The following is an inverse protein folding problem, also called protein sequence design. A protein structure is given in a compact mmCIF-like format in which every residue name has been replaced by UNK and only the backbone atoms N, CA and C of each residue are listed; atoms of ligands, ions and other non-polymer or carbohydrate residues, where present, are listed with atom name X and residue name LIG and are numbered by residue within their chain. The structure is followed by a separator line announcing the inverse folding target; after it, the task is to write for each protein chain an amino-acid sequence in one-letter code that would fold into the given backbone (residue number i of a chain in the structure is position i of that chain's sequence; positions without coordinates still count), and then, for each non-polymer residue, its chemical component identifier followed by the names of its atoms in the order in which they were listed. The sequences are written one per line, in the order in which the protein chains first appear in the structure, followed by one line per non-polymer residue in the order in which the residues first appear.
data_IF_333306432038
#
_entry.id   IF_333306432038
#
_cell.length_a   1.000
_cell.length_b   1.000
_cell.length_c   1.000
_cell.angle_alpha   90.00
_cell.angle_beta   90.00
_cell.angle_gamma   90.00
#
_symmetry.space_group_name_H-M   'P 1'
#
loop_
_entity.id
_entity.type
_entity.pdbx_description
1 polymer ?
#
# COMPACT_ATOMS: atom_id res chain seq x y z
N UNK A 1 -15.46 40.87 13.81
CA UNK A 1 -15.88 39.77 13.68
C UNK A 1 -13.67 39.80 12.43
N UNK A 2 -12.74 39.55 13.21
CA UNK A 2 -11.53 39.55 12.50
C UNK A 2 -11.40 38.21 11.66
N UNK A 3 -11.27 38.42 10.07
CA UNK A 3 -10.87 37.12 9.60
C UNK A 3 -9.43 36.40 9.65
N UNK A 4 -9.58 35.40 9.93
CA UNK A 4 -8.13 34.60 10.59
C UNK A 4 -7.23 35.43 9.31
N UNK A 5 -6.16 36.07 9.86
CA UNK A 5 -5.29 36.23 9.35
C UNK A 5 -4.41 34.34 8.94
N UNK A 6 -3.98 34.68 7.31
CA UNK A 6 -4.03 33.71 6.48
C UNK A 6 -2.62 32.75 7.41
N UNK A 7 -2.21 33.39 8.36
CA UNK A 7 -1.04 32.34 8.62
C UNK A 7 -1.65 31.22 9.63
N UNK A 8 -2.71 31.33 10.44
CA UNK A 8 -3.47 30.28 10.82
C UNK A 8 -3.83 28.94 10.19
N UNK A 9 -4.09 28.86 8.82
CA UNK A 9 -4.54 27.89 8.21
C UNK A 9 -3.35 27.05 8.11
N UNK A 10 -3.45 25.91 8.40
CA UNK A 10 -2.57 24.39 8.10
C UNK A 10 -3.01 23.82 7.64
N UNK A 11 -2.16 23.11 6.80
CA UNK A 11 -2.45 22.73 5.26
C UNK A 11 -2.82 21.00 6.22
N UNK A 12 -3.05 20.72 6.95
CA UNK A 12 -3.41 19.43 7.60
C UNK A 12 -4.30 19.80 8.41
N UNK A 13 -5.55 19.42 8.72
CA UNK A 13 -6.51 19.73 10.03
C UNK A 13 -5.82 18.43 11.32
N UNK A 14 -5.41 19.24 11.74
CA UNK A 14 -4.96 18.26 12.82
C UNK A 14 -6.01 17.44 13.78
N UNK A 15 -7.21 18.14 14.56
CA UNK A 15 -8.35 17.64 14.81
C UNK A 15 -9.20 16.60 13.64
N UNK A 16 -9.20 16.41 12.23
CA UNK A 16 -9.11 15.49 11.46
C UNK A 16 -8.20 14.04 11.38
N UNK A 17 -7.38 14.75 11.78
CA UNK A 17 -6.02 13.84 11.91
C UNK A 17 -6.24 12.80 12.88
N UNK A 18 -6.33 13.57 14.07
CA UNK A 18 -6.80 12.50 15.50
C UNK A 18 -8.39 11.94 15.41
N UNK A 19 -9.31 12.79 15.24
CA UNK A 19 -10.61 12.29 14.92
C UNK A 19 -11.17 10.88 14.13
N UNK A 20 -10.43 11.53 13.10
CA UNK A 20 -10.90 10.42 11.72
C UNK A 20 -9.61 9.61 11.05
N UNK A 21 -8.42 9.60 11.35
CA UNK A 21 -7.59 9.14 10.72
C UNK A 21 -6.70 8.44 11.70
N UNK A 22 -6.52 8.63 13.00
CA UNK A 22 -6.16 7.71 14.09
C UNK A 22 -6.83 7.22 14.92
N UNK A 23 -8.58 7.65 14.72
CA UNK A 23 -9.34 6.94 16.10
C UNK A 23 -9.56 4.91 15.42
N UNK A 24 -8.80 4.81 16.57
CA UNK A 24 -9.32 3.46 16.48
C UNK A 24 -8.39 2.77 15.00
N UNK A 25 -6.99 3.28 14.97
CA UNK A 25 -6.41 2.79 13.52
C UNK A 25 -4.81 2.28 14.49
N UNK A 26 -5.07 1.57 15.62
CA UNK A 26 -3.65 0.82 16.40
C UNK A 26 -2.47 0.47 15.05
N UNK A 27 -1.50 0.31 15.24
CA UNK A 27 -0.15 0.05 14.55
C UNK A 27 -0.16 1.34 13.35
N UNK A 28 -1.16 2.29 13.64
CA UNK A 28 -0.11 3.83 12.72
C UNK A 28 0.82 4.22 13.42
N UNK A 29 1.15 4.38 14.44
CA UNK A 29 2.66 4.23 14.42
C UNK A 29 3.85 3.76 14.27
N UNK A 30 3.62 2.76 13.93
CA UNK A 30 4.45 1.58 13.05
C UNK A 30 4.75 3.20 11.68
N UNK A 31 3.40 3.13 11.30
CA UNK A 31 3.80 4.19 10.17
C UNK A 31 4.47 5.76 10.66
N UNK A 32 4.55 6.20 11.95
CA UNK A 32 5.21 7.21 12.53
C UNK A 32 4.20 8.19 13.07
N UNK A 33 2.84 7.60 13.04
CA UNK A 33 1.89 8.25 13.15
C UNK A 33 1.55 8.68 14.56
N UNK A 34 0.95 9.85 15.22
CA UNK A 34 0.87 10.13 16.81
C UNK A 34 -0.40 11.20 16.80
N UNK A 35 -0.93 11.88 17.59
CA UNK A 35 -2.03 12.15 17.86
C UNK A 35 -1.46 13.73 17.38
N UNK A 36 -2.48 14.39 16.44
CA UNK A 36 -2.36 15.76 15.23
C UNK A 36 -1.19 15.57 14.62
N UNK A 37 -0.35 13.72 14.10
CA UNK A 37 0.74 14.11 13.42
C UNK A 37 0.53 12.86 12.28
N UNK A 38 0.50 13.19 11.02
CA UNK A 38 0.31 11.89 9.81
C UNK A 38 1.16 11.31 10.34
N UNK A 39 2.51 11.22 10.41
CA UNK A 39 3.65 10.62 10.17
C UNK A 39 3.49 10.15 8.73
N UNK A 40 4.15 8.82 8.32
CA UNK A 40 4.30 8.61 6.87
C UNK A 40 3.01 8.30 6.27
N UNK A 41 1.66 8.40 6.96
CA UNK A 41 0.66 8.54 6.31
C UNK A 41 0.20 9.17 5.76
N UNK A 42 0.90 10.90 5.36
CA UNK A 42 1.13 11.68 4.48
C UNK A 42 1.54 10.93 3.03
N UNK A 43 1.89 9.92 2.80
CA UNK A 43 2.90 9.68 1.67
C UNK A 43 1.70 8.12 1.01
N UNK A 44 0.50 7.78 2.32
CA UNK A 44 -0.02 7.21 1.54
C UNK A 44 -1.24 7.82 0.80
N UNK A 45 -1.66 9.07 1.51
CA UNK A 45 -2.27 10.08 0.98
C UNK A 45 -1.97 10.50 -0.69
N UNK A 46 -0.78 11.39 -0.70
CA UNK A 46 0.02 11.96 -1.22
C UNK A 46 0.13 11.42 -2.73
N UNK A 47 0.53 9.94 -2.60
CA UNK A 47 0.96 8.77 -3.86
C UNK A 47 -0.34 8.68 -4.84
N UNK A 48 -1.45 8.25 -4.15
CA UNK A 48 -2.84 8.26 -4.91
C UNK A 48 -3.40 9.56 -5.48
N UNK A 49 -3.23 10.58 -4.74
CA UNK A 49 -3.54 11.74 -4.46
C UNK A 49 -2.99 12.61 -6.07
N UNK A 50 -1.08 12.13 -6.35
CA UNK A 50 -0.34 13.36 -6.80
C UNK A 50 -0.63 12.55 -8.27
N UNK A 51 -0.95 11.40 -8.51
CA UNK A 51 -0.99 10.90 -10.24
C UNK A 51 -2.51 10.15 -10.26
N UNK A 52 -3.39 10.50 -9.14
CA UNK A 52 -5.08 10.15 -9.61
C UNK A 52 -5.27 8.98 -9.68
N UNK A 53 -4.46 7.72 -8.90
CA UNK A 53 -4.72 6.70 -8.71
C UNK A 53 -5.88 6.06 -8.39
N UNK A 54 -6.43 5.35 -10.24
CA UNK A 54 -7.85 5.73 -9.98
C UNK A 54 -8.18 3.42 -8.88
N UNK A 55 -7.34 2.93 -9.28
CA UNK A 55 -7.14 1.70 -8.86
C UNK A 55 -6.07 1.66 -6.99
N UNK A 56 -6.79 1.42 -6.17
CA UNK A 56 -5.57 1.50 -4.81
C UNK A 56 -5.86 0.13 -4.12
N UNK A 57 -4.81 -0.55 -3.89
CA UNK A 57 -4.78 -1.80 -3.44
C UNK A 57 -3.96 -2.00 -2.25
N UNK A 58 -4.14 -1.88 -0.71
CA UNK A 58 -3.65 -2.25 0.40
C UNK A 58 -4.01 -3.71 0.70
N UNK A 59 -2.46 -4.49 0.80
CA UNK A 59 -2.46 -5.64 1.84
C UNK A 59 -1.89 -5.73 3.37
N UNK A 60 -2.89 -5.66 4.40
CA UNK A 60 -2.42 -5.80 5.24
C UNK A 60 -2.81 -4.90 5.91
N UNK A 61 -3.52 -4.60 7.05
CA UNK A 61 -4.37 -3.37 7.58
C UNK A 61 -3.78 -2.43 8.94
N UNK A 62 -3.57 -3.93 9.56
CA UNK A 62 -4.01 -3.53 11.23
C UNK A 62 -5.20 -2.50 11.64
N UNK A 63 -4.86 -1.27 12.05
CA UNK A 63 -6.40 -0.82 12.30
C UNK A 63 -6.97 -0.07 11.26
N UNK A 64 -6.36 -0.15 9.97
CA UNK A 64 -7.15 0.63 9.08
C UNK A 64 -6.49 1.57 8.20
N UNK A 65 -5.23 2.19 9.21
CA UNK A 65 -5.01 3.31 8.74
C UNK A 65 -4.67 3.71 7.34
N UNK A 66 -3.87 2.77 6.73
CA UNK A 66 -3.19 3.12 4.96
C UNK A 66 -4.34 3.19 4.13
N UNK A 67 -5.47 2.31 4.07
CA UNK A 67 -6.43 2.17 3.19
C UNK A 67 -7.27 3.54 3.51
N UNK A 68 -7.57 4.16 4.89
CA UNK A 68 -8.39 5.09 5.04
C UNK A 68 -7.81 6.52 4.27
N UNK A 69 -6.12 6.65 4.24
CA UNK A 69 -5.50 7.71 3.51
C UNK A 69 -5.86 7.61 1.89
N UNK A 70 -5.44 6.28 1.44
CA UNK A 70 -5.78 6.13 -0.07
C UNK A 70 -6.69 6.26 -0.46
N UNK A 71 -8.22 6.07 0.66
CA UNK A 71 -9.24 6.26 0.07
C UNK A 71 -9.68 7.70 0.04
N UNK A 72 -9.42 8.70 1.13
CA UNK A 72 -9.47 10.24 1.10
C UNK A 72 -8.78 10.57 0.17
N UNK A 73 -7.98 10.40 0.06
CA UNK A 73 -6.98 10.74 -1.24
C UNK A 73 -8.27 11.00 -2.83
N UNK A 74 -8.25 9.55 -3.10
CA UNK A 74 -9.51 9.45 -4.22
C UNK A 74 -10.70 10.34 -3.99
N UNK A 75 -11.74 10.22 -1.93
CA UNK A 75 -13.01 11.29 -2.41
C UNK A 75 -12.40 12.74 -2.52
N UNK A 76 -10.75 13.32 -1.84
CA UNK A 76 -10.54 14.78 -2.27
C UNK A 76 -10.61 15.16 -3.71
N UNK A 77 -10.14 14.06 -4.38
CA UNK A 77 -9.81 14.10 -6.02
C UNK A 77 -11.23 14.06 -6.39
N UNK A 78 -12.11 13.22 -6.19
CA UNK A 78 -13.91 13.31 -6.44
C UNK A 78 -14.31 14.43 -6.75
N UNK A 79 -14.04 15.10 -5.05
CA UNK A 79 -14.59 16.11 -4.84
C UNK A 79 -14.30 17.72 -5.73
N UNK A 80 -13.04 17.28 -5.83
CA UNK A 80 -12.64 18.56 -7.19
C UNK A 80 -12.99 18.49 -8.36
N UNK A 81 -13.21 17.05 -9.07
CA UNK A 81 -13.50 16.55 -10.54
C UNK A 81 -15.28 17.42 -10.38
N UNK A 82 -15.67 16.86 -9.66
CA UNK A 82 -17.58 17.15 -9.07
C UNK A 82 -17.26 18.82 -9.14
N UNK A 83 -16.51 19.59 -8.48
CA UNK A 83 -16.65 21.02 -8.25
C UNK A 83 -16.36 21.87 -9.78
N UNK A 84 -15.66 20.95 -10.47
CA UNK A 84 -15.20 21.68 -11.98
C UNK A 84 -16.43 21.44 -13.20
N UNK A 85 -17.25 20.17 -12.29
CA UNK A 85 -18.45 20.02 -13.66
C UNK A 85 -17.73 18.76 -14.56
N UNK A 86 -16.53 17.77 -13.74
CA UNK A 86 -16.16 16.61 -14.53
C UNK A 86 -16.80 15.72 -14.22
N UNK A 87 -17.48 14.53 -14.99
CA UNK A 87 -17.90 13.23 -14.93
C UNK A 87 -16.64 12.22 -13.82
N UNK A 88 -17.22 12.25 -12.42
CA UNK A 88 -16.04 11.74 -11.68
C UNK A 88 -15.63 10.01 -12.40
N UNK A 89 -14.55 9.81 -12.53
CA UNK A 89 -14.12 9.02 -13.05
C UNK A 89 -14.04 7.20 -11.27
N UNK A 90 -14.55 6.20 -12.23
CA UNK A 90 -13.92 5.57 -10.48
C UNK A 90 -13.53 4.60 -10.46
N UNK A 91 -12.75 5.96 -8.74
CA UNK A 91 -11.63 5.49 -8.16
C UNK A 91 -12.51 4.13 -7.07
N UNK A 92 -11.34 3.55 -6.70
CA UNK A 92 -11.91 2.02 -6.05
C UNK A 92 -10.46 2.15 -5.10
N UNK A 93 -10.67 1.51 -3.92
CA UNK A 93 -9.63 1.37 -3.10
C UNK A 93 -9.82 -0.07 -2.38
N UNK A 94 -9.34 -0.95 -2.65
CA UNK A 94 -9.34 -2.54 -2.07
C UNK A 94 -8.30 -2.70 -0.91
N UNK A 95 -8.91 -3.34 -0.11
CA UNK A 95 -8.16 -3.76 1.13
C UNK A 95 -8.27 -5.39 1.43
N UNK A 96 -6.89 -5.56 1.51
CA UNK A 96 -7.13 -7.11 1.37
C UNK A 96 -6.31 -7.44 2.69
N UNK A 97 -6.90 -8.73 3.76
CA UNK A 97 -6.47 -8.94 4.85
C UNK A 97 -7.26 -10.90 5.31
N UNK A 98 -6.23 -11.25 5.57
CA UNK A 98 -6.60 -12.60 5.90
C UNK A 98 -7.02 -12.98 6.90
N UNK A 99 -6.58 -11.80 8.31
CA UNK A 99 -7.26 -12.13 9.71
C UNK A 99 -6.69 -13.34 10.37
N UNK A 100 -5.29 -13.49 10.23
CA UNK A 100 -4.39 -14.80 10.77
C UNK A 100 -3.62 -14.58 11.79
N UNK A 101 -3.86 -13.77 12.72
CA UNK A 101 -3.07 -13.17 14.26
C UNK A 101 -2.38 -15.02 14.64
N UNK A 102 -2.58 -15.84 14.12
CA UNK A 102 -2.08 -16.85 14.92
C UNK A 102 -0.90 -17.29 14.03
N UNK A 103 -0.42 -16.27 12.65
CA UNK A 103 0.27 -16.61 12.28
C UNK A 103 1.87 -15.56 12.35
N UNK A 104 1.39 -14.40 13.46
CA UNK A 104 2.02 -13.53 14.03
C UNK A 104 1.76 -11.77 13.47
N UNK A 105 0.65 -12.17 12.30
CA UNK A 105 0.50 -10.84 11.31
C UNK A 105 -1.24 -11.22 10.85
N UNK A 106 -1.22 -9.70 10.84
CA UNK A 106 -3.18 -10.06 10.19
C UNK A 106 -3.82 -9.91 11.33
N UNK A 107 -4.32 -8.97 11.85
CA UNK A 107 -5.27 -8.83 13.58
C UNK A 107 -5.67 -7.23 13.06
N UNK A 108 -6.78 -7.86 12.01
CA UNK A 108 -7.46 -6.51 11.61
C UNK A 108 -8.47 -5.90 12.83
N UNK A 109 -8.61 -4.64 13.30
CA UNK A 109 -9.62 -4.50 14.54
C UNK A 109 -11.01 -3.46 14.09
N UNK A 110 -11.39 -3.87 12.75
CA UNK A 110 -12.26 -3.99 12.07
C UNK A 110 -13.15 -4.71 11.70
N UNK A 111 -13.06 -5.73 12.20
CA UNK A 111 -13.93 -6.95 11.57
C UNK A 111 -15.70 -6.99 11.73
N UNK A 112 -15.81 -6.26 12.64
CA UNK A 112 -17.19 -5.47 13.28
C UNK A 112 -18.12 -4.79 12.23
N UNK A 113 -18.71 -4.90 11.77
CA UNK A 113 -19.42 -4.23 10.74
C UNK A 113 -20.12 -2.79 11.18
N UNK A 114 -20.24 -2.55 12.87
CA UNK A 114 -20.25 -1.35 13.35
C UNK A 114 -19.01 -0.50 14.18
N UNK A 115 -17.70 -1.15 13.20
CA UNK A 115 -16.60 -0.56 13.90
C UNK A 115 -16.43 0.71 13.08
N UNK A 116 -15.95 1.17 13.96
CA UNK A 116 -15.05 2.83 13.61
C UNK A 116 -15.13 2.95 11.82
N UNK A 117 -13.71 2.26 11.64
CA UNK A 117 -13.28 2.58 10.10
C UNK A 117 -14.63 1.77 9.12
N UNK A 118 -15.36 0.48 9.57
CA UNK A 118 -16.37 0.54 8.87
C UNK A 118 -17.41 1.14 8.40
N UNK A 119 -17.79 1.86 9.43
CA UNK A 119 -19.08 3.18 9.17
C UNK A 119 -17.93 4.63 8.37
N UNK A 120 -16.99 4.95 8.71
CA UNK A 120 -16.28 6.02 7.95
C UNK A 120 -15.70 5.65 7.01
N UNK A 121 -15.57 4.43 6.46
CA UNK A 121 -15.05 4.27 5.09
C UNK A 121 -15.94 2.75 3.99
N UNK A 122 -17.27 3.18 4.44
CA UNK A 122 -18.21 1.69 3.99
C UNK A 122 -17.61 1.47 2.35
N UNK A 123 -16.76 2.40 1.55
CA UNK A 123 -16.45 2.30 0.07
C UNK A 123 -15.35 1.73 0.28
N UNK A 124 -14.64 1.39 0.95
CA UNK A 124 -13.30 0.73 0.69
C UNK A 124 -14.24 -0.99 0.80
N UNK A 125 -13.52 -1.61 -0.59
CA UNK A 125 -13.77 -2.77 -0.36
C UNK A 125 -12.98 -3.29 0.20
N UNK A 126 -13.30 -4.14 1.36
CA UNK A 126 -12.99 -5.24 1.56
C UNK A 126 -12.98 -7.01 1.29
N UNK A 127 -11.79 -7.79 1.29
CA UNK A 127 -11.56 -8.93 0.66
C UNK A 127 -11.38 -9.86 2.39
N UNK A 128 -11.82 -10.08 3.11
CA UNK A 128 -11.04 -11.14 3.97
C UNK A 128 -10.82 -12.41 3.81
N UNK A 129 -9.73 -12.32 2.57
CA UNK A 129 -8.61 -13.33 2.21
C UNK A 129 -7.71 -13.07 2.13
N UNK A 130 -6.40 -13.93 1.72
CA UNK A 130 -5.00 -14.58 1.21
C UNK A 130 -5.20 -13.41 0.14
N UNK A 131 -4.44 -12.67 0.16
CA UNK A 131 -3.44 -11.68 -0.83
C UNK A 131 -3.56 -12.91 -2.11
N UNK A 132 -2.77 -13.87 -2.26
CA UNK A 132 -2.59 -15.13 -3.01
C UNK A 132 -4.25 -15.50 -3.93
N UNK A 133 -5.36 -15.38 -3.45
CA UNK A 133 -6.52 -15.37 -3.76
C UNK A 133 -6.99 -14.45 -4.45
N UNK A 134 -6.71 -13.47 -3.79
CA UNK A 134 -7.55 -12.02 -4.32
C UNK A 134 -6.53 -11.57 -5.36
N UNK A 135 -5.02 -11.19 -5.59
CA UNK A 135 -4.68 -10.44 -6.63
C UNK A 135 -4.85 -11.46 -7.79
N UNK A 136 -5.16 -12.77 -7.82
CA UNK A 136 -4.99 -13.02 -9.19
C UNK A 136 -6.72 -12.19 -9.90
N UNK A 137 -7.22 -11.87 -8.80
CA UNK A 137 -9.05 -11.10 -9.53
C UNK A 137 -9.10 -10.31 -10.27
N UNK A 138 -7.61 -9.50 -10.33
CA UNK A 138 -7.65 -8.26 -10.72
C UNK A 138 -6.89 -7.93 -11.90
N UNK A 139 -7.37 -7.54 -12.95
CA UNK A 139 -6.68 -7.43 -14.86
C UNK A 139 -5.28 -6.86 -14.44
N UNK A 140 -4.30 -7.39 -15.77
CA UNK A 140 -3.33 -7.25 -15.61
C UNK A 140 -3.03 -5.42 -16.13
N UNK A 141 -2.45 -5.04 -15.75
CA UNK A 141 -2.15 -3.39 -15.63
C UNK A 141 -3.62 -2.63 -15.36
N UNK A 142 -3.67 -2.83 -13.84
CA UNK A 142 -4.70 -2.54 -13.55
C UNK A 142 -5.06 -1.52 -12.26
N UNK A 143 -3.60 -1.59 -11.70
CA UNK A 143 -3.87 -1.62 -10.01
C UNK A 143 -2.79 -0.39 -10.26
N UNK A 144 -2.87 1.15 -9.85
CA UNK A 144 -2.30 2.24 -10.19
C UNK A 144 -1.28 2.09 -8.91
N UNK A 145 -2.13 1.75 -7.46
CA UNK A 145 -1.32 2.00 -6.36
C UNK A 145 -1.64 0.55 -5.63
N UNK A 146 -0.09 -0.29 -5.08
CA UNK A 146 -0.05 -1.63 -4.27
C UNK A 146 0.68 -0.94 -2.99
N UNK A 147 -0.05 -1.22 -2.14
CA UNK A 147 0.70 -1.39 -0.86
C UNK A 147 0.54 -2.32 -0.08
N UNK A 148 1.66 -3.34 0.50
CA UNK A 148 2.25 -4.23 0.83
C UNK A 148 2.75 -4.11 2.23
N UNK A 149 2.03 -4.62 3.26
CA UNK A 149 2.25 -4.59 5.01
C UNK A 149 1.29 -5.65 5.41
N UNK A 150 1.46 -6.65 5.00
CA UNK A 150 0.67 -8.06 5.02
C UNK A 150 1.30 -9.13 6.38
N UNK A 151 2.25 -10.14 5.08
CA UNK A 151 3.28 -10.79 5.87
C UNK A 151 4.55 -10.21 6.15
N UNK A 152 5.05 -10.17 6.92
CA UNK A 152 6.35 -9.47 6.97
C UNK A 152 8.06 -10.31 7.08
N UNK A 153 7.56 -11.18 6.72
CA UNK A 153 8.98 -12.58 6.30
C UNK A 153 9.45 -12.40 4.81
N UNK A 154 10.49 -12.42 4.43
CA UNK A 154 11.13 -12.37 3.53
C UNK A 154 10.20 -13.12 2.18
N UNK A 155 9.44 -14.37 2.51
CA UNK A 155 8.67 -15.36 1.46
C UNK A 155 7.65 -14.19 1.37
N UNK A 156 6.55 -13.98 2.14
CA UNK A 156 5.32 -13.03 2.38
C UNK A 156 5.61 -11.89 1.38
N UNK A 157 6.89 -10.87 1.63
CA UNK A 157 6.76 -10.04 1.03
C UNK A 157 6.82 -10.14 -0.11
N UNK A 158 8.03 -10.97 -0.60
CA UNK A 158 8.33 -11.18 -2.35
C UNK A 158 7.27 -11.94 -2.71
N UNK A 159 6.76 -12.55 -2.12
CA UNK A 159 5.22 -13.33 -3.16
C UNK A 159 4.07 -12.12 -3.23
N UNK A 160 4.27 -11.60 -2.52
CA UNK A 160 2.99 -10.21 -2.76
C UNK A 160 3.60 -9.38 -4.26
N UNK A 161 4.55 -9.20 -3.97
CA UNK A 161 5.22 -8.06 -4.47
C UNK A 161 5.37 -8.77 -6.21
N UNK A 162 5.72 -10.26 -5.98
CA UNK A 162 5.60 -11.00 -7.48
C UNK A 162 4.30 -10.90 -8.09
N UNK A 163 3.34 -11.46 -7.34
CA UNK A 163 1.99 -11.40 -7.69
C UNK A 163 1.24 -9.99 -8.13
N UNK A 164 1.37 -9.27 -7.48
CA UNK A 164 1.05 -7.53 -7.79
C UNK A 164 1.71 -7.15 -8.97
N UNK A 165 2.89 -7.72 -9.14
CA UNK A 165 3.98 -6.79 -10.12
C UNK A 165 3.32 -6.50 -11.73
N UNK A 166 2.33 -7.98 -12.46
CA UNK A 166 1.88 -7.93 -13.64
C UNK A 166 0.30 -7.30 -13.58
N UNK A 167 0.07 -7.20 -12.07
CA UNK A 167 -1.04 -6.13 -12.19
C UNK A 167 -0.86 -4.44 -12.44
N UNK A 168 0.45 -4.09 -11.93
CA UNK A 168 0.68 -2.59 -11.94
C UNK A 168 0.09 -1.80 -13.18
N UNK A 169 -0.60 -1.07 -13.41
CA UNK A 169 -0.65 -0.06 -14.55
C UNK A 169 0.80 0.45 -14.62
N UNK A 170 0.69 1.12 -15.95
CA UNK A 170 1.83 1.45 -16.39
C UNK A 170 2.82 2.63 -15.74
N UNK A 171 2.13 3.41 -15.28
CA UNK A 171 2.85 4.74 -14.14
C UNK A 171 2.52 3.86 -12.47
N UNK A 172 2.31 3.05 -12.50
CA UNK A 172 2.21 2.23 -11.34
C UNK A 172 2.94 1.94 -10.08
N UNK A 173 2.75 2.41 -9.22
CA UNK A 173 3.82 2.03 -8.26
C UNK A 173 3.30 1.26 -6.98
N UNK A 174 4.29 0.41 -6.57
CA UNK A 174 4.35 -0.32 -5.25
C UNK A 174 4.85 0.37 -4.33
N UNK A 175 4.27 0.17 -2.59
CA UNK A 175 4.94 0.46 -1.18
C UNK A 175 4.92 -0.77 -0.74
N UNK A 176 6.17 -1.02 0.31
CA UNK A 176 6.66 -1.94 0.88
C UNK A 176 7.20 -1.62 2.45
N UNK A 177 6.65 -1.61 3.02
CA UNK A 177 6.20 -1.49 4.67
C UNK A 177 7.31 -2.12 5.64
N UNK A 178 7.87 -1.35 6.60
CA UNK A 178 8.71 -2.04 7.56
C UNK A 178 10.28 -2.29 6.99
N UNK A 179 10.71 -1.31 6.12
CA UNK A 179 11.64 -1.70 5.67
C UNK A 179 13.29 -1.55 6.50
N UNK A 180 13.18 -0.69 7.54
CA UNK A 180 14.24 -0.67 8.06
C UNK A 180 14.16 -1.62 9.90
N UNK A 181 13.36 -2.75 10.06
CA UNK A 181 13.41 -3.63 11.01
C UNK A 181 14.62 -4.54 11.27
N UNK A 182 15.77 -3.70 10.84
CA UNK A 182 16.90 -4.83 10.66
C UNK A 182 17.43 -5.43 11.94
N UNK A 183 17.07 -5.30 13.13
CA UNK A 183 17.20 -5.50 14.66
C UNK A 183 16.31 -6.91 15.06
N UNK A 184 15.68 -7.23 14.18
CA UNK A 184 14.40 -7.96 13.99
C UNK A 184 14.10 -9.20 12.73
N UNK A 185 15.16 -9.43 12.26
CA UNK A 185 15.59 -10.08 10.98
C UNK A 185 15.06 -11.16 10.51
N UNK A 186 14.89 -11.99 11.82
CA UNK A 186 14.66 -13.41 12.43
C UNK A 186 12.81 -13.58 12.25
N UNK A 187 12.45 -12.33 11.85
CA UNK A 187 10.87 -12.03 12.00
C UNK A 187 10.53 -11.33 11.24
N UNK A 188 11.13 -10.42 10.49
CA UNK A 188 10.77 -9.73 9.57
C UNK A 188 12.19 -9.17 7.91
N UNK A 189 11.70 -9.61 7.18
CA UNK A 189 12.62 -9.77 5.89
C UNK A 189 12.44 -8.86 4.66
N UNK A 190 11.32 -7.83 4.80
CA UNK A 190 10.64 -7.13 3.82
C UNK A 190 12.56 -5.70 3.23
N UNK A 191 13.28 -6.04 4.15
CA UNK A 191 14.74 -5.24 3.65
C UNK A 191 15.52 -5.41 2.79
N UNK A 192 15.55 -7.42 2.94
CA UNK A 192 15.83 -8.23 1.96
C UNK A 192 15.61 -7.87 0.49
N UNK A 193 13.99 -7.71 0.35
CA UNK A 193 13.10 -7.52 -0.79
C UNK A 193 13.75 -6.83 -1.44
N UNK A 194 14.05 -5.59 -0.65
CA UNK A 194 14.12 -3.65 -0.97
C UNK A 194 15.69 -4.12 -1.72
N UNK A 195 16.81 -4.80 -1.26
CA UNK A 195 18.02 -4.63 -1.39
C UNK A 195 18.03 -5.39 -2.39
N UNK A 196 17.44 -6.82 -2.70
CA UNK A 196 17.15 -7.23 -4.15
C UNK A 196 16.95 -6.77 -5.11
N UNK A 197 15.98 -5.66 -5.14
CA UNK A 197 14.88 -5.00 -6.29
C UNK A 197 15.54 -4.24 -6.60
N UNK A 198 16.63 -3.71 -5.78
CA UNK A 198 17.40 -2.14 -6.05
C UNK A 198 18.83 -3.05 -6.78
N UNK A 199 19.32 -4.32 -6.13
CA UNK A 199 20.50 -4.68 -6.80
C UNK A 199 19.94 -5.16 -8.25
N UNK A 200 19.07 -5.43 -8.73
CA UNK A 200 18.16 -6.04 -9.89
C UNK A 200 18.55 -5.24 -10.91
N UNK A 201 18.77 -3.88 -11.01
CA UNK A 201 18.45 -2.83 -11.49
C UNK A 201 17.47 -2.47 -12.04
N UNK A 202 16.41 -3.39 -12.20
CA UNK A 202 15.11 -3.43 -12.92
C UNK A 202 14.01 -2.10 -12.23
N UNK A 203 14.30 -2.04 -11.29
CA UNK A 203 13.05 -1.25 -10.65
C UNK A 203 14.03 -0.08 -10.26
N UNK A 204 12.91 1.52 -10.14
CA UNK A 204 13.37 2.51 -9.46
C UNK A 204 12.88 2.10 -7.73
N UNK A 205 13.68 2.49 -7.05
CA UNK A 205 13.60 2.26 -5.71
C UNK A 205 13.67 3.59 -4.77
N UNK A 206 13.07 4.24 -4.05
CA UNK A 206 13.08 4.97 -2.70
C UNK A 206 13.21 4.41 -1.68
N UNK A 207 13.77 4.24 -1.10
CA UNK A 207 13.84 3.73 0.32
C UNK A 207 13.91 5.06 1.59
N UNK A 208 12.46 5.25 2.34
CA UNK A 208 12.78 6.14 3.73
C UNK A 208 12.58 5.09 4.81
N UNK A 209 13.47 4.51 5.55
CA UNK A 209 13.75 3.75 6.69
C UNK A 209 13.91 4.56 7.66
N UNK A 210 14.02 6.13 7.30
CA UNK A 210 13.23 6.58 8.50
C UNK A 210 12.05 7.15 8.87
N UNK A 211 11.19 7.26 8.39
CA UNK A 211 9.88 6.99 8.48
C UNK A 211 9.07 6.04 9.11
N UNK A 212 8.44 6.50 10.33
CA UNK A 212 8.46 5.04 10.93
C UNK A 212 9.07 4.45 10.98
N UNK A 213 8.67 2.66 10.69
CA UNK A 213 9.66 1.61 10.54
C UNK A 213 10.03 1.25 9.12
N UNK A 214 10.14 2.12 8.56
CA UNK A 214 10.42 2.51 7.14
C UNK A 214 9.55 1.97 6.18
N UNK A 215 9.69 2.79 4.79
CA UNK A 215 8.97 2.51 3.83
C UNK A 215 9.46 2.86 2.16
N UNK A 216 9.30 1.89 1.45
CA UNK A 216 10.00 2.33 0.33
C UNK A 216 9.17 1.63 -1.16
N UNK A 217 9.28 2.94 -1.64
CA UNK A 217 8.39 3.34 -3.09
C UNK A 217 9.51 2.58 -4.18
N UNK A 218 8.85 1.36 -4.73
CA UNK A 218 8.84 1.01 -6.12
C UNK A 218 8.14 0.89 -7.06
N UNK A 219 8.82 1.40 -8.23
CA UNK A 219 8.44 0.93 -9.69
C UNK A 219 9.22 0.13 -10.80
N UNK A 220 8.54 -0.27 -11.76
CA UNK A 220 10.03 -1.43 -12.50
C UNK A 220 10.57 -0.21 -13.47
N UNK A 221 11.38 -0.55 -14.05
CA UNK A 221 11.99 0.59 -14.98
C UNK A 221 11.59 0.08 -16.43
N UNK A 222 11.60 1.28 -17.22
CA UNK A 222 11.64 0.41 -18.56
C UNK A 222 10.11 -0.38 -19.05
N UNK A 223 8.86 -0.29 -19.04
CA UNK A 223 7.82 -1.16 -19.59
C UNK A 223 8.41 -0.90 -20.93
N UNK A 224 8.49 -1.98 -21.62
CA UNK A 224 7.99 -2.89 -22.69
C UNK A 224 7.06 -3.39 -22.36
N UNK A 225 5.52 -3.46 -21.66
CA UNK A 225 4.60 -4.56 -20.84
C UNK A 225 4.71 -5.62 -21.80
N UNK A 226 5.41 -5.75 -22.85
CA UNK A 226 4.96 -7.24 -23.70
C UNK A 226 5.90 -8.67 -22.88
N UNK A 227 7.04 -7.95 -22.17
CA UNK A 227 8.03 -9.55 -21.78
C UNK A 227 7.96 -9.83 -20.78
N UNK A 228 7.31 -9.40 -19.68
CA UNK A 228 7.80 -9.80 -18.33
C UNK A 228 6.35 -11.08 -18.79
N UNK A 229 5.51 -11.14 -19.53
CA UNK A 229 4.77 -12.68 -20.10
C UNK A 229 5.97 -13.48 -20.23
N UNK A 230 7.20 -13.32 -20.20
CA UNK A 230 7.85 -14.21 -21.06
C UNK A 230 8.59 -14.93 -19.84
N UNK A 231 8.84 -13.45 -18.82
CA UNK A 231 9.78 -14.14 -17.79
C UNK A 231 9.19 -15.12 -16.94
N UNK A 232 7.94 -15.69 -16.80
CA UNK A 232 7.33 -17.12 -16.62
C UNK A 232 7.76 -18.21 -17.47
N UNK A 233 8.63 -17.81 -18.15
CA UNK A 233 9.07 -18.75 -18.93
C UNK A 233 10.46 -19.11 -18.61
N UNK A 234 11.63 -17.77 -18.61
CA UNK A 234 12.80 -18.02 -18.06
C UNK A 234 13.12 -18.56 -16.69
N UNK A 235 12.10 -18.38 -15.56
CA UNK A 235 12.42 -18.80 -14.62
C UNK A 235 12.21 -20.16 -14.62
N UNK A 236 11.44 -20.55 -14.93
CA UNK A 236 11.49 -22.20 -15.13
C UNK A 236 12.15 -22.63 -15.53
N UNK A 237 12.82 -22.30 -17.02
CA UNK A 237 14.13 -22.74 -17.62
C UNK A 237 15.61 -22.86 -16.65
N UNK A 238 15.50 -21.96 -15.66
CA UNK A 238 16.93 -21.91 -14.98
C UNK A 238 16.15 -23.05 -13.65
N UNK A 239 15.40 -22.89 -13.10
CA UNK A 239 15.39 -24.08 -11.92
C UNK A 239 15.03 -25.38 -12.43
N UNK A 240 14.40 -25.75 -13.95
CA UNK A 240 14.80 -26.98 -14.28
C UNK A 240 16.18 -27.37 -14.91
N UNK A 241 17.03 -26.61 -15.08
CA UNK A 241 18.01 -27.10 -15.13
C UNK A 241 19.05 -27.51 -14.53
N UNK A 242 18.87 -27.29 -13.12
CA UNK A 242 19.19 -27.74 -11.64
C UNK A 242 19.14 -28.83 -11.47
N UNK A 243 17.57 -29.80 -12.21
CA UNK A 243 17.60 -31.18 -11.19
C UNK A 243 17.72 -32.20 -12.43
N UNK A 244 18.50 -31.59 -13.60
CA UNK A 244 18.82 -33.02 -14.02
C UNK A 244 20.51 -32.67 -14.76
N UNK A 245 21.06 -32.60 -13.69
CA UNK A 245 22.73 -32.91 -14.07
C UNK A 245 23.90 -32.80 -12.54
N UNK A 246 23.33 -34.71 -12.86
CA UNK A 246 24.39 -35.74 -11.56
C UNK A 246 24.19 -35.21 -10.17
#
# INVERSE_FOLDING_TARGET
MTSPTRLEAALLDAGLVETLFLKEASWSEGHGASPGFLGGGILYYALPYAFRARRCVCIGSGGGFVPRMMRQAQRDLLAQAVALGADPEGYETHLIDANLPESGWGSPQWLDDDSFFRQQFPDVIVHLRRSQEVLPTFAAGSVDYLHIDGDHSYEGCKSDFERGLPLLAEHGVMTLHDTSLHLQEKVCGVHRVVAELRASRRFDVVDLPFIGRGVAIVRPRGRDVGMLANLKMSLRRILGTIRTGR
#
